data_IF_084355450359
#
_entry.id   IF_084355450359
#
_cell.length_a   1.000
_cell.length_b   1.000
_cell.length_c   1.000
_cell.angle_alpha   90.00
_cell.angle_beta   90.00
_cell.angle_gamma   90.00
#
_symmetry.space_group_name_H-M   'P 1'
#
loop_
_entity.id
_entity.type
_entity.pdbx_description
1 polymer ?
#
# COMPACT_ATOMS: atom_id res chain seq x y z
N UNK A 1 -44.57 -15.81 26.85
CA UNK A 1 -43.02 -16.12 26.48
C UNK A 1 -42.60 -14.98 26.60
N UNK A 2 -41.32 -14.04 27.62
CA UNK A 2 -40.18 -12.76 27.13
C UNK A 2 -39.13 -13.14 26.36
N UNK A 3 -38.65 -13.00 24.83
CA UNK A 3 -37.49 -13.28 24.75
C UNK A 3 -36.84 -12.18 24.97
N UNK A 4 -35.91 -13.04 25.85
CA UNK A 4 -34.30 -12.57 26.30
C UNK A 4 -33.50 -12.36 25.34
N UNK A 5 -33.48 -11.50 24.84
CA UNK A 5 -32.80 -10.56 23.72
C UNK A 5 -31.80 -9.74 23.98
N UNK A 6 -30.67 -10.70 24.86
CA UNK A 6 -28.99 -10.58 25.09
C UNK A 6 -28.58 -9.42 24.68
N UNK A 7 -27.83 -8.24 24.90
CA UNK A 7 -27.50 -7.82 23.89
C UNK A 7 -26.09 -8.01 23.36
N UNK A 8 -25.68 -8.23 22.43
CA UNK A 8 -24.88 -8.34 21.48
C UNK A 8 -23.26 -8.14 22.29
N UNK A 9 -23.01 -7.36 22.69
CA UNK A 9 -22.17 -7.07 23.85
C UNK A 9 -21.78 -8.31 24.46
N UNK A 10 -23.15 -9.02 25.37
CA UNK A 10 -22.76 -10.02 26.44
C UNK A 10 -22.31 -11.10 25.49
N UNK A 11 -22.55 -11.50 23.88
CA UNK A 11 -22.28 -12.49 23.32
C UNK A 11 -20.76 -12.83 22.56
N UNK A 12 -20.58 -11.05 22.30
CA UNK A 12 -19.32 -11.44 21.69
C UNK A 12 -17.95 -11.88 22.03
N UNK A 13 -16.94 -12.53 21.33
CA UNK A 13 -15.74 -12.68 22.24
C UNK A 13 -14.48 -11.58 22.75
N UNK A 14 -14.24 -12.22 23.83
CA UNK A 14 -13.18 -10.95 24.64
C UNK A 14 -11.80 -11.34 24.46
N UNK A 15 -10.96 -10.47 24.19
CA UNK A 15 -9.38 -10.53 24.33
C UNK A 15 -8.88 -9.49 25.04
N UNK A 16 -7.73 -9.79 25.98
CA UNK A 16 -7.04 -8.89 26.56
C UNK A 16 -6.14 -8.84 25.84
N UNK A 17 -5.69 -7.07 25.52
CA UNK A 17 -4.83 -6.99 24.34
C UNK A 17 -3.63 -5.97 25.69
N UNK A 18 -2.36 -6.52 25.85
CA UNK A 18 -1.36 -6.07 26.36
C UNK A 18 -0.44 -4.95 25.04
N UNK A 19 -0.60 -3.31 25.84
CA UNK A 19 -0.38 -2.54 24.79
C UNK A 19 1.27 -2.27 24.77
N UNK A 20 2.04 -1.81 24.25
CA UNK A 20 3.43 -0.71 24.70
C UNK A 20 2.93 0.52 25.24
N UNK A 21 3.84 1.12 25.67
CA UNK A 21 3.84 2.28 26.24
C UNK A 21 3.54 2.91 25.27
N UNK A 22 2.58 4.18 25.53
CA UNK A 22 2.25 5.25 24.88
C UNK A 22 0.88 4.61 23.33
N UNK A 23 0.81 3.48 23.64
CA UNK A 23 -0.09 2.94 22.18
C UNK A 23 -1.98 2.81 22.70
N UNK A 24 -1.79 3.36 23.87
CA UNK A 24 -3.32 3.26 24.64
C UNK A 24 -3.55 4.31 23.70
N UNK A 25 -2.85 5.58 24.51
CA UNK A 25 -3.39 7.08 24.41
C UNK A 25 -3.27 7.44 22.94
N UNK A 26 -3.04 6.95 21.85
CA UNK A 26 -2.32 6.97 20.08
C UNK A 26 -3.51 6.81 19.89
N UNK A 27 -4.21 5.42 20.21
CA UNK A 27 -5.85 5.00 19.98
C UNK A 27 -6.89 5.36 20.40
N UNK A 28 -6.89 6.09 21.07
CA UNK A 28 -7.86 7.14 22.22
C UNK A 28 -7.83 8.29 21.66
N UNK A 29 -6.69 8.64 20.98
CA UNK A 29 -6.64 10.09 20.21
C UNK A 29 -8.02 9.89 19.04
N UNK A 30 -7.08 9.22 17.86
CA UNK A 30 -7.51 8.14 17.30
C UNK A 30 -9.32 8.08 16.95
N UNK A 31 -9.83 7.33 18.18
CA UNK A 31 -11.08 6.84 17.82
C UNK A 31 -11.52 8.15 18.54
N UNK A 32 -11.65 9.10 19.18
CA UNK A 32 -11.83 10.35 19.25
C UNK A 32 -12.38 11.36 18.23
N UNK A 33 -10.93 11.07 17.15
CA UNK A 33 -11.28 11.68 16.06
C UNK A 33 -11.85 11.31 15.15
N UNK A 34 -12.44 9.78 15.04
CA UNK A 34 -13.18 8.91 14.39
C UNK A 34 -14.53 9.14 14.76
N UNK A 35 -15.30 9.80 15.64
CA UNK A 35 -16.09 9.51 17.15
C UNK A 35 -16.84 8.20 16.92
N UNK A 36 -15.81 7.21 17.39
CA UNK A 36 -16.01 5.56 17.46
C UNK A 36 -15.46 5.66 19.28
N UNK A 37 -15.91 4.42 19.93
CA UNK A 37 -15.52 4.24 21.17
C UNK A 37 -14.09 2.99 20.24
N UNK A 38 -13.28 2.96 21.69
CA UNK A 38 -11.89 2.43 21.51
C UNK A 38 -11.80 1.28 20.70
N UNK A 39 -12.87 0.38 21.41
CA UNK A 39 -13.09 -0.99 20.78
C UNK A 39 -13.53 -0.67 19.37
N UNK A 40 -14.48 0.07 18.61
CA UNK A 40 -14.76 -0.02 17.47
C UNK A 40 -13.58 0.48 16.33
N UNK A 41 -12.43 1.50 17.27
CA UNK A 41 -11.49 1.61 16.09
C UNK A 41 -10.73 0.75 16.04
N UNK A 42 -10.46 -0.20 17.28
CA UNK A 42 -9.65 -1.46 17.13
C UNK A 42 -10.01 -2.33 16.12
N UNK A 43 -10.83 -2.83 16.16
CA UNK A 43 -11.66 -3.45 15.41
C UNK A 43 -11.51 -3.21 13.69
N UNK A 44 -11.71 -2.02 13.58
CA UNK A 44 -11.83 -1.55 12.12
C UNK A 44 -10.81 -0.99 11.52
N UNK A 45 -9.16 -0.99 12.75
CA UNK A 45 -7.92 -0.95 11.72
C UNK A 45 -7.35 -2.74 11.47
N UNK A 46 -8.41 -3.54 12.65
CA UNK A 46 -8.03 -5.03 12.38
C UNK A 46 -8.89 -5.36 11.26
N UNK A 47 -9.73 -5.26 10.97
CA UNK A 47 -10.87 -5.94 9.90
C UNK A 47 -9.98 -4.85 8.49
N UNK A 48 -9.53 -3.51 8.51
CA UNK A 48 -8.96 -3.15 7.70
C UNK A 48 -7.33 -3.92 7.04
N UNK A 49 -6.57 -4.42 8.35
CA UNK A 49 -5.37 -4.83 8.07
C UNK A 49 -5.79 -6.31 7.09
N UNK A 50 -7.32 -7.38 7.80
CA UNK A 50 -7.16 -7.98 7.23
C UNK A 50 -8.02 -8.48 5.92
N UNK A 51 -8.48 -7.35 6.01
CA UNK A 51 -9.07 -6.99 3.99
C UNK A 51 -8.13 -7.15 3.46
N UNK A 52 -7.39 -8.37 2.66
CA UNK A 52 -6.24 -8.17 2.08
C UNK A 52 -6.74 -7.32 0.99
N UNK A 53 -6.21 -6.29 -0.04
CA UNK A 53 -6.60 -5.94 -1.03
C UNK A 53 -6.83 -6.99 -2.20
N UNK A 54 -7.77 -7.64 -2.41
CA UNK A 54 -8.84 -8.31 -3.49
C UNK A 54 -8.51 -7.12 -4.30
N UNK A 55 -7.52 -7.45 -5.02
CA UNK A 55 -6.89 -6.58 -6.26
C UNK A 55 -7.74 -7.58 -6.98
N UNK A 56 -9.05 -6.88 -7.43
CA UNK A 56 -9.97 -7.51 -8.49
C UNK A 56 -8.58 -8.33 -9.53
N UNK A 57 -8.50 -9.14 -9.70
CA UNK A 57 -7.26 -9.50 -11.31
C UNK A 57 -8.48 -8.76 -12.50
N UNK A 58 -8.64 -7.79 -12.39
CA UNK A 58 -9.20 -6.77 -13.39
C UNK A 58 -7.89 -7.01 -14.05
N UNK A 59 -7.86 -7.38 -15.42
CA UNK A 59 -7.47 -7.92 -16.65
C UNK A 59 -5.94 -6.71 -16.62
N UNK A 60 -4.92 -7.21 -16.92
CA UNK A 60 -3.65 -6.51 -17.33
C UNK A 60 -3.75 -5.53 -18.25
N UNK A 61 -4.66 -5.69 -19.19
CA UNK A 61 -4.42 -4.61 -20.13
C UNK A 61 -4.69 -2.66 -20.41
N UNK A 62 -5.66 -2.93 -19.72
CA UNK A 62 -6.20 -1.27 -19.19
C UNK A 62 -5.37 -0.41 -18.82
N UNK A 63 -5.06 -0.77 -17.33
CA UNK A 63 -4.01 0.53 -16.95
C UNK A 63 -2.39 0.11 -17.25
N UNK A 64 -1.80 -0.85 -18.07
CA UNK A 64 -0.74 -0.99 -19.16
C UNK A 64 -1.00 0.58 -20.55
N UNK A 65 -2.44 0.50 -21.22
CA UNK A 65 -2.74 1.52 -21.75
C UNK A 65 -2.64 2.90 -21.57
N UNK A 66 -3.24 2.77 -19.93
CA UNK A 66 -3.16 4.26 -19.38
C UNK A 66 -1.85 4.69 -18.98
N UNK A 67 -0.98 3.77 -19.38
CA UNK A 67 0.54 4.18 -18.55
C UNK A 67 1.55 4.22 -19.64
N UNK A 68 1.49 3.69 -20.89
CA UNK A 68 1.69 3.93 -22.00
C UNK A 68 1.26 5.28 -22.30
N UNK A 69 0.28 5.57 -22.50
CA UNK A 69 -0.24 6.76 -23.11
C UNK A 69 0.38 7.83 -22.35
N UNK A 70 0.46 7.76 -20.71
CA UNK A 70 0.89 8.90 -19.99
C UNK A 70 2.50 8.64 -20.36
N UNK A 71 3.09 7.75 -20.51
CA UNK A 71 4.19 7.86 -20.91
C UNK A 71 4.68 8.59 -22.33
N UNK A 72 3.96 8.77 -23.32
CA UNK A 72 4.44 9.28 -24.90
C UNK A 72 3.74 10.53 -24.66
N UNK A 73 3.38 11.26 -23.59
CA UNK A 73 2.94 12.37 -23.22
C UNK A 73 4.46 13.21 -22.62
N UNK A 74 5.05 12.56 -21.83
CA UNK A 74 6.34 13.05 -20.91
C UNK A 74 7.50 12.54 -21.30
N UNK A 75 7.47 11.57 -22.46
CA UNK A 75 9.00 11.10 -23.35
C UNK A 75 8.64 12.12 -24.64
N UNK A 76 8.52 13.01 -24.70
CA UNK A 76 8.29 13.86 -25.77
C UNK A 76 10.53 13.57 -26.44
N UNK A 77 10.43 13.33 -28.03
CA UNK A 77 11.73 13.83 -28.35
C UNK A 77 12.90 14.56 -28.30
N UNK A 78 12.64 15.35 -27.37
CA UNK A 78 13.30 16.84 -26.85
C UNK A 78 14.52 15.89 -25.71
N UNK A 79 14.99 14.77 -26.06
CA UNK A 79 16.44 14.78 -25.42
C UNK A 79 17.28 15.34 -25.98
N UNK A 80 17.26 16.60 -26.42
CA UNK A 80 18.26 17.66 -26.58
C UNK A 80 18.90 18.68 -26.04
N UNK A 81 19.30 18.41 -24.44
CA UNK A 81 19.50 18.98 -23.62
C UNK A 81 20.46 17.78 -22.94
N UNK A 82 21.15 17.03 -23.22
CA UNK A 82 22.21 16.40 -22.27
C UNK A 82 23.40 17.58 -22.75
N UNK A 83 24.11 17.87 -21.30
CA UNK A 83 25.33 18.46 -21.58
C UNK A 83 26.23 17.66 -22.06
N UNK A 84 27.50 18.04 -22.81
CA UNK A 84 28.47 17.51 -22.99
C UNK A 84 29.07 16.77 -21.84
N UNK A 85 29.03 17.35 -20.64
CA UNK A 85 29.65 16.19 -19.29
C UNK A 85 29.56 15.28 -19.32
N UNK A 86 28.22 15.13 -19.17
CA UNK A 86 27.39 13.56 -19.04
C UNK A 86 28.14 12.05 -19.99
N UNK A 87 28.70 12.55 -20.69
CA UNK A 87 28.58 11.69 -22.16
C UNK A 87 30.18 10.86 -21.70
N UNK A 88 30.89 10.95 -20.83
CA UNK A 88 32.00 10.09 -20.74
C UNK A 88 31.48 8.98 -19.60
N UNK A 89 30.82 8.81 -18.71
CA UNK A 89 30.44 7.68 -17.65
C UNK A 89 29.37 6.80 -17.87
N UNK A 90 28.90 7.08 -19.31
CA UNK A 90 27.72 5.92 -19.73
C UNK A 90 28.74 5.10 -20.64
N UNK A 91 29.69 4.85 -21.15
CA UNK A 91 30.60 4.22 -22.29
C UNK A 91 30.90 2.87 -21.71
N UNK A 92 31.52 2.98 -20.15
CA UNK A 92 32.23 1.48 -19.75
C UNK A 92 31.03 1.07 -18.78
N UNK A 93 30.40 1.52 -18.49
CA UNK A 93 28.99 0.38 -17.52
C UNK A 93 28.12 -0.56 -18.68
N UNK A 94 28.41 -0.20 -19.92
CA UNK A 94 27.59 -0.95 -21.27
C UNK A 94 28.03 -2.12 -21.63
N UNK A 95 29.20 -2.07 -21.17
CA UNK A 95 30.20 -3.49 -21.60
C UNK A 95 30.52 -4.43 -20.92
N UNK A 96 30.18 -3.93 -19.76
CA UNK A 96 30.68 -4.76 -18.55
C UNK A 96 29.20 -5.68 -18.32
N UNK A 97 27.88 -5.41 -18.14
CA UNK A 97 26.67 -6.15 -17.93
C UNK A 97 26.17 -7.01 -19.49
N UNK A 98 27.06 -6.98 -20.99
CA UNK A 98 26.47 -7.44 -21.96
C UNK A 98 27.66 -8.80 -22.36
N UNK A 99 28.63 -9.11 -21.05
CA UNK A 99 29.37 -10.56 -21.15
C UNK A 99 28.90 -11.70 -19.91
N UNK A 100 27.72 -11.34 -19.79
CA UNK A 100 27.67 -12.54 -18.60
C UNK A 100 25.97 -12.85 -19.01
N UNK A 101 25.89 -12.72 -19.77
CA UNK A 101 24.50 -13.50 -20.48
C UNK A 101 24.38 -13.86 -22.26
N UNK A 102 25.46 -14.86 -22.32
CA UNK A 102 25.47 -15.40 -23.87
C UNK A 102 26.08 -16.71 -23.07
N UNK A 103 26.59 -17.36 -22.31
CA UNK A 103 26.77 -18.63 -21.93
C UNK A 103 26.36 -19.02 -19.94
N UNK A 104 24.91 -19.89 -20.84
CA UNK A 104 24.28 -20.71 -19.98
C UNK A 104 23.45 -21.42 -20.65
#
# INVERSE_FOLDING_TARGET
>A
MSTDQKPPSRTAEQFVVRFPDGMRDRIAEAAKANNRSMNAEIVARLEASFKEVEVPAVAAPELEAVARRMQLSLFGPDRQLLSPCQRKLSKRRRIMLAKHNVLA
#
